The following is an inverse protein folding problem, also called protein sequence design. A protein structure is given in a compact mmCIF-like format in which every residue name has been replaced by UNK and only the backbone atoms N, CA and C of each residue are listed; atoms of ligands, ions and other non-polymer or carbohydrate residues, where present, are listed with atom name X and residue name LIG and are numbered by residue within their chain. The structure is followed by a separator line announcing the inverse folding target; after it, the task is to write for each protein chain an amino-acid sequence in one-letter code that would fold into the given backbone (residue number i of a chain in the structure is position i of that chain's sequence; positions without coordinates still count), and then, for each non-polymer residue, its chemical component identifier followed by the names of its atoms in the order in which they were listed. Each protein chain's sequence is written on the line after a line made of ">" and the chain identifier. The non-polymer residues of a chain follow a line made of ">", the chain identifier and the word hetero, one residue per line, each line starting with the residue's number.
data_IF_882175413103
#
_entry.id   IF_882175413103
#
_cell.length_a   1.000
_cell.length_b   1.000
_cell.length_c   1.000
_cell.angle_alpha   90.00
_cell.angle_beta   90.00
_cell.angle_gamma   90.00
#
_symmetry.space_group_name_H-M   'P 1'
#
loop_
_entity.id
_entity.type
_entity.pdbx_description
1 polymer ?
#
# COMPACT_ATOMS: atom_id res chain seq x y z
N UNK A 1 -13.13 21.81 -1.69
CA UNK A 1 -11.65 22.30 -1.22
C UNK A 1 -11.31 22.33 0.07
N UNK A 2 -10.12 22.51 0.49
CA UNK A 2 -10.08 22.55 2.04
C UNK A 2 -8.85 21.65 2.80
N UNK A 3 -8.59 21.72 4.50
CA UNK A 3 -7.73 20.52 5.19
C UNK A 3 -8.72 19.47 5.51
N UNK A 4 -8.60 18.36 4.20
CA UNK A 4 -9.43 16.81 3.75
C UNK A 4 -8.97 16.14 4.86
N UNK A 5 -7.65 16.16 4.99
CA UNK A 5 -6.94 14.80 6.29
C UNK A 5 -6.64 15.53 7.32
N UNK A 6 -5.89 14.56 7.85
CA UNK A 6 -5.65 14.79 9.52
C UNK A 6 -4.34 15.51 9.23
N UNK A 7 -3.64 16.17 10.27
CA UNK A 7 -3.01 17.07 10.26
C UNK A 7 -2.20 16.48 11.16
N UNK A 8 -0.95 16.60 11.59
CA UNK A 8 -0.23 16.12 12.46
C UNK A 8 1.59 16.65 12.78
N UNK A 9 2.21 16.64 14.43
CA UNK A 9 3.31 17.37 14.42
C UNK A 9 3.76 16.34 14.71
N UNK A 10 5.07 16.13 14.03
CA UNK A 10 5.85 14.98 14.09
C UNK A 10 7.16 15.44 14.45
N UNK A 11 7.59 14.30 15.98
CA UNK A 11 8.65 14.63 16.40
C UNK A 11 9.91 13.75 16.06
N UNK A 12 10.26 13.38 15.02
CA UNK A 12 11.36 12.16 14.54
C UNK A 12 12.66 12.98 15.14
N UNK A 13 13.77 11.69 15.53
CA UNK A 13 14.90 11.70 16.07
C UNK A 13 15.91 11.98 14.28
N UNK A 14 17.17 12.77 15.08
CA UNK A 14 17.95 13.45 14.14
C UNK A 14 17.97 12.46 13.28
N UNK A 15 18.40 11.15 13.51
CA UNK A 15 18.35 10.15 12.80
C UNK A 15 17.24 8.85 13.04
N UNK A 16 16.91 8.56 11.45
CA UNK A 16 15.39 8.36 11.35
C UNK A 16 15.34 7.08 10.07
N UNK A 17 14.35 6.12 10.30
CA UNK A 17 13.59 5.73 9.02
C UNK A 17 13.19 6.40 8.24
N UNK A 18 13.58 6.54 6.92
CA UNK A 18 12.68 7.12 6.18
C UNK A 18 11.93 6.86 5.12
N UNK A 19 12.10 5.69 5.09
CA UNK A 19 11.31 5.02 3.90
C UNK A 19 11.47 3.23 3.98
N UNK A 20 10.54 2.63 3.66
CA UNK A 20 10.91 0.99 3.48
C UNK A 20 9.91 0.45 1.99
N UNK A 21 11.09 -0.15 1.87
CA UNK A 21 10.63 -0.68 0.29
C UNK A 21 10.46 -2.63 0.88
N UNK A 22 9.31 -3.08 0.76
CA UNK A 22 9.12 -4.52 0.61
C UNK A 22 8.48 -5.11 -0.11
N UNK A 23 8.97 -5.99 -0.49
CA UNK A 23 8.23 -6.90 -1.61
C UNK A 23 8.30 -8.49 -1.07
N UNK A 24 7.14 -9.26 -1.23
CA UNK A 24 6.58 -10.77 -0.79
C UNK A 24 5.72 -10.75 -1.73
N UNK A 25 5.65 -12.39 -2.12
CA UNK A 25 4.98 -12.91 -2.61
C UNK A 25 4.45 -14.38 -2.05
N UNK A 26 3.35 -15.44 -2.98
CA UNK A 26 3.14 -16.40 -2.51
C UNK A 26 4.06 -17.47 -2.75
N UNK A 27 5.21 -17.52 -2.73
CA UNK A 27 6.42 -18.80 -2.46
C UNK A 27 6.71 -18.74 -1.18
N UNK A 28 6.35 -17.40 -0.53
CA UNK A 28 6.87 -17.11 0.90
C UNK A 28 8.51 -16.25 0.86
N UNK A 29 9.19 -15.41 -0.46
CA UNK A 29 9.62 -14.67 -0.71
C UNK A 29 9.28 -13.47 0.01
N UNK A 30 10.87 -12.74 0.62
CA UNK A 30 10.39 -11.14 1.34
C UNK A 30 12.04 -10.68 1.26
N UNK A 31 11.80 -9.48 0.28
CA UNK A 31 13.23 -8.88 -0.15
C UNK A 31 12.83 -7.55 0.57
N UNK A 32 13.51 -7.10 1.09
CA UNK A 32 13.54 -4.92 1.41
C UNK A 32 14.77 -4.63 1.02
N UNK A 33 14.63 -3.07 1.95
CA UNK A 33 15.29 -2.23 1.21
C UNK A 33 14.82 -0.97 2.46
N UNK A 34 15.34 -0.59 2.86
CA UNK A 34 15.09 0.46 4.07
C UNK A 34 15.79 1.91 3.89
N UNK A 35 15.40 2.51 3.88
CA UNK A 35 16.05 4.22 3.32
C UNK A 35 16.05 4.44 5.04
N UNK A 36 17.24 5.58 5.09
CA UNK A 36 17.50 6.49 5.82
C UNK A 36 17.39 7.78 5.77
N UNK A 37 17.26 8.43 6.67
CA UNK A 37 17.30 10.12 6.49
C UNK A 37 18.48 10.96 6.18
N UNK A 38 19.55 9.74 6.66
CA UNK A 38 21.27 10.10 6.36
C UNK A 38 22.11 8.82 5.69
N UNK A 39 23.18 9.04 5.49
CA UNK A 39 23.94 8.14 5.84
C UNK A 39 23.78 7.10 6.97
N UNK A 40 24.05 5.50 6.74
CA UNK A 40 24.27 4.60 7.55
C UNK A 40 25.89 5.67 8.48
N UNK A 41 25.73 5.49 10.00
CA UNK A 41 27.09 5.88 10.64
C UNK A 41 27.56 4.61 11.26
N UNK A 42 28.88 4.48 11.60
CA UNK A 42 29.26 2.78 12.49
C UNK A 42 28.78 3.05 13.73
N UNK A 43 28.52 3.85 14.47
CA UNK A 43 27.92 3.84 15.92
C UNK A 43 26.64 3.15 15.81
N UNK A 44 25.90 3.45 14.74
CA UNK A 44 24.54 2.74 14.96
C UNK A 44 24.10 1.55 13.77
N UNK A 45 23.76 0.52 14.53
CA UNK A 45 23.01 -0.60 13.81
C UNK A 45 21.26 -0.49 13.38
N UNK A 46 21.23 -1.65 12.34
CA UNK A 46 19.63 -1.39 11.77
C UNK A 46 19.28 -3.18 11.92
N UNK A 47 18.23 -2.67 12.79
CA UNK A 47 17.40 -4.36 13.28
C UNK A 47 16.45 -4.73 12.63
N UNK A 48 15.97 -5.28 12.08
CA UNK A 48 14.99 -5.69 11.28
C UNK A 48 14.28 -7.27 11.98
N UNK A 49 12.99 -7.02 12.00
CA UNK A 49 11.77 -8.08 12.56
C UNK A 49 10.86 -8.37 11.40
N UNK A 50 10.51 -9.58 11.64
CA UNK A 50 9.08 -9.98 10.84
C UNK A 50 8.39 -10.55 11.80
N UNK A 51 7.12 -10.03 12.55
CA UNK A 51 6.66 -10.79 13.42
C UNK A 51 4.70 -10.99 13.07
N UNK A 52 4.68 -11.78 13.13
CA UNK A 52 2.96 -12.34 13.10
C UNK A 52 2.32 -10.94 13.63
N UNK A 53 1.32 -10.49 12.98
CA UNK A 53 0.26 -8.95 13.57
C UNK A 53 -0.56 -9.56 14.29
N UNK A 54 -0.79 -10.88 14.65
CA UNK A 54 -2.19 -10.76 15.85
C UNK A 54 -1.31 -11.57 17.23
N UNK A 55 -0.35 -12.79 16.66
CA UNK A 55 0.18 -13.49 17.75
C UNK A 55 1.83 -12.33 18.50
N UNK A 56 2.42 -12.19 17.50
CA UNK A 56 3.23 -10.85 17.83
C UNK A 56 4.80 -11.66 17.99
N UNK A 57 4.08 -13.09 17.42
CA UNK A 57 5.41 -13.87 17.23
C UNK A 57 6.63 -13.95 16.33
N UNK A 58 7.89 -13.14 16.59
CA UNK A 58 8.86 -13.45 15.78
C UNK A 58 9.21 -14.38 14.91
N UNK A 59 9.06 -14.40 13.84
CA UNK A 59 9.46 -15.35 12.83
C UNK A 59 10.62 -14.98 11.78
N UNK A 60 11.31 -13.95 11.67
CA UNK A 60 12.54 -13.60 11.21
C UNK A 60 13.42 -12.44 12.10
N UNK A 61 14.27 -12.19 11.61
CA UNK A 61 15.31 -11.36 11.95
C UNK A 61 16.38 -11.05 11.19
N UNK A 62 16.51 -10.03 11.12
CA UNK A 62 18.29 -9.46 9.97
C UNK A 62 19.00 -8.52 10.76
N UNK A 63 20.21 -7.90 10.34
CA UNK A 63 20.77 -6.96 10.25
C UNK A 63 21.54 -5.91 9.02
N UNK A 64 21.04 -4.88 9.17
CA UNK A 64 21.06 -4.47 8.07
C UNK A 64 20.25 -3.70 7.18
N UNK A 65 20.49 -2.67 6.35
CA UNK A 65 19.44 -2.08 5.33
C UNK A 65 18.94 -2.49 4.06
N UNK A 66 19.02 -3.56 3.98
CA UNK A 66 18.92 -4.93 2.94
C UNK A 66 18.99 -6.19 2.85
N UNK A 67 18.01 -6.30 2.99
CA UNK A 67 18.09 -8.69 2.75
C UNK A 67 16.87 -9.25 2.10
N UNK A 68 16.89 -10.18 2.28
CA UNK A 68 15.89 -10.84 1.46
C UNK A 68 16.18 -12.72 2.42
N UNK A 69 14.81 -12.97 2.31
CA UNK A 69 14.79 -14.65 2.81
C UNK A 69 13.67 -15.50 2.09
N UNK A 70 13.44 -16.62 2.58
CA UNK A 70 12.56 -17.44 2.09
C UNK A 70 12.07 -18.36 2.82
N UNK A 71 10.62 -17.93 3.61
CA UNK A 71 9.82 -18.52 4.24
C UNK A 71 9.45 -19.72 4.01
N UNK A 72 9.12 -21.06 4.54
CA UNK A 72 8.96 -22.25 4.27
C UNK A 72 7.03 -22.03 4.23
N UNK A 73 6.73 -22.19 2.95
CA UNK A 73 5.01 -22.49 3.06
C UNK A 73 4.40 -22.76 4.16
N UNK A 74 4.33 -23.67 4.84
CA UNK A 74 4.06 -24.61 5.98
C UNK A 74 4.06 -23.15 7.24
N UNK A 75 5.20 -22.63 7.58
CA UNK A 75 5.64 -21.84 8.82
C UNK A 75 4.77 -19.82 8.39
N UNK A 76 3.89 -19.48 7.22
CA UNK A 76 3.36 -18.77 7.36
C UNK A 76 2.12 -19.02 6.57
N UNK A 77 1.18 -17.75 6.57
CA UNK A 77 -0.38 -17.97 6.13
C UNK A 77 0.06 -16.72 5.29
N UNK A 78 -1.17 -16.97 4.07
CA UNK A 78 -1.18 -15.81 2.72
C UNK A 78 -1.81 -14.74 3.37
N UNK A 79 -2.01 -13.43 2.76
CA UNK A 79 -3.12 -12.52 2.41
C UNK A 79 -4.14 -12.82 1.71
N UNK A 80 -5.27 -13.08 2.29
CA UNK A 80 -6.36 -13.38 0.88
C UNK A 80 -7.33 -12.49 0.80
N UNK A 81 -8.02 -11.97 -0.49
CA UNK A 81 -9.17 -11.02 0.10
C UNK A 81 -10.34 -11.98 0.27
N UNK A 82 -10.91 -11.28 0.72
CA UNK A 82 -12.48 -11.57 1.12
C UNK A 82 -12.62 -12.67 0.46
N UNK A 83 -13.77 -13.93 1.00
CA UNK A 83 -13.84 -14.64 -0.21
C UNK A 83 -13.21 -16.12 -0.26
N UNK A 84 -11.96 -15.51 -0.18
CA UNK A 84 -10.71 -16.70 -0.81
C UNK A 84 -9.94 -17.10 0.30
N UNK A 85 -10.38 -16.65 1.43
CA UNK A 85 -9.03 -17.20 2.55
C UNK A 85 -9.37 -16.04 3.87
N UNK A 86 -8.18 -16.54 4.49
CA UNK A 86 -8.30 -15.39 5.86
C UNK A 86 -6.76 -14.21 5.49
N UNK A 87 -7.14 -13.03 6.01
CA UNK A 87 -5.98 -11.93 5.53
C UNK A 87 -5.16 -11.56 6.76
N UNK A 88 -4.00 -12.83 6.45
CA UNK A 88 -3.14 -12.86 7.05
C UNK A 88 -2.08 -11.44 7.36
N UNK A 89 -2.04 -11.02 8.19
CA UNK A 89 -0.78 -9.52 8.03
C UNK A 89 0.54 -10.10 8.95
N UNK A 90 1.34 -9.23 8.53
CA UNK A 90 2.83 -9.38 9.43
C UNK A 90 3.04 -7.76 9.99
N UNK A 91 3.93 -7.62 10.56
CA UNK A 91 4.46 -6.43 10.64
C UNK A 91 5.78 -6.79 10.69
N UNK A 92 6.36 -5.62 9.52
CA UNK A 92 7.91 -5.58 9.19
C UNK A 92 8.48 -4.20 10.53
N UNK A 93 9.13 -4.94 11.37
CA UNK A 93 9.59 -3.51 12.41
C UNK A 93 11.20 -3.01 12.19
N UNK A 94 11.44 -2.40 11.75
CA UNK A 94 12.83 -1.84 11.98
C UNK A 94 13.30 -0.87 12.63
N UNK A 95 13.94 -1.13 14.17
CA UNK A 95 14.45 -0.89 14.46
C UNK A 95 15.81 -0.11 14.48
N UNK A 96 16.76 1.46 15.20
CA UNK A 96 18.03 1.78 14.36
C UNK A 96 18.45 1.99 16.25
N UNK A 97 19.56 0.71 16.09
CA UNK A 97 20.67 1.16 17.47
C UNK A 97 21.30 1.31 17.85
N UNK A 98 21.57 2.17 18.58
CA UNK A 98 22.58 3.20 19.26
C UNK A 98 23.44 2.25 19.58
N UNK A 99 25.04 1.37 19.07
CA UNK A 99 25.84 -0.01 19.72
C UNK A 99 26.00 0.84 20.74
N UNK A 100 26.44 1.87 20.97
CA UNK A 100 28.02 2.13 21.89
C UNK A 100 26.97 2.84 23.21
N UNK A 101 25.60 3.19 23.17
CA UNK A 101 24.72 3.39 24.00
C UNK A 101 23.64 2.20 24.13
N UNK A 102 23.89 1.05 23.90
CA UNK A 102 22.59 0.11 23.72
C UNK A 102 21.59 0.67 23.63
N UNK A 103 20.88 1.12 22.95
CA UNK A 103 19.72 2.08 23.20
C UNK A 103 18.87 2.33 21.20
N UNK A 104 17.87 1.72 21.34
CA UNK A 104 17.04 2.08 20.20
C UNK A 104 16.89 3.47 20.37
N UNK A 105 17.01 4.38 19.20
CA UNK A 105 17.07 5.54 18.48
C UNK A 105 15.80 5.80 17.84
N UNK A 106 15.02 5.06 16.71
CA UNK A 106 14.34 4.92 16.16
C UNK A 106 13.78 4.16 16.09
N UNK A 107 12.49 3.67 15.70
CA UNK A 107 11.15 2.21 15.71
C UNK A 107 10.27 2.45 14.68
N UNK A 108 10.47 1.49 13.32
CA UNK A 108 9.47 2.04 12.30
C UNK A 108 8.98 0.40 12.76
N UNK A 109 6.98 0.50 12.09
CA UNK A 109 6.79 -0.48 11.71
C UNK A 109 5.88 -0.09 10.47
N UNK A 110 5.59 -1.08 10.10
CA UNK A 110 4.87 -1.51 8.49
C UNK A 110 4.33 -2.69 8.56
N UNK A 111 3.07 -2.50 8.49
CA UNK A 111 2.28 -4.16 7.88
C UNK A 111 2.60 -4.03 6.43
N UNK A 112 2.17 -5.84 6.32
CA UNK A 112 2.79 -5.97 5.20
C UNK A 112 1.58 -7.77 5.24
N UNK A 113 1.41 -8.17 3.65
CA UNK A 113 0.92 -9.50 3.92
C UNK A 113 1.28 -9.95 2.21
N UNK A 114 1.91 -11.27 2.62
CA UNK A 114 2.29 -12.44 1.81
C UNK A 114 1.57 -12.68 0.65
N UNK A 115 1.35 -11.99 -0.69
CA UNK A 115 0.75 -12.37 -1.80
C UNK A 115 0.93 -12.25 -3.35
N UNK A 116 1.16 -12.85 -4.36
CA UNK A 116 1.22 -12.91 -5.31
C UNK A 116 -0.12 -11.92 -6.53
N UNK A 117 -0.02 -11.52 -7.65
CA UNK A 117 -1.10 -11.16 -8.47
C UNK A 117 -0.60 -11.22 -9.86
N UNK A 118 -1.13 -12.19 -10.24
CA UNK A 118 -1.07 -12.64 -11.91
C UNK A 118 -1.88 -11.90 -12.66
N UNK A 119 -1.88 -11.82 -14.20
CA UNK A 119 -3.39 -11.56 -15.32
C UNK A 119 -2.65 -11.96 -16.26
N UNK A 120 -3.87 -13.10 -16.44
CA UNK A 120 -3.48 -13.68 -17.69
C UNK A 120 -3.78 -12.70 -18.87
N UNK A 121 -4.83 -13.03 -20.24
CA UNK A 121 -5.15 -12.46 -20.95
C UNK A 121 -6.59 -12.21 -20.97
N UNK A 122 -7.21 -12.83 -19.69
CA UNK A 122 -8.43 -12.99 -19.63
C UNK A 122 -8.89 -12.84 -18.25
N UNK A 123 -7.95 -13.09 -17.11
CA UNK A 123 -8.20 -13.61 -15.96
C UNK A 123 -7.05 -12.88 -15.39
N UNK A 124 -7.21 -12.26 -13.76
CA UNK A 124 -7.04 -11.85 -12.73
C UNK A 124 -6.76 -13.27 -11.96
N UNK A 125 -5.43 -12.60 -11.09
CA UNK A 125 -5.08 -14.03 -10.51
C UNK A 125 -5.10 -13.71 -8.87
N UNK A 126 -4.82 -14.17 -7.91
CA UNK A 126 -4.52 -13.73 -6.97
C UNK A 126 -4.10 -15.12 -5.79
N UNK A 127 -2.38 -15.70 -5.59
CA UNK A 127 -2.06 -16.65 -4.95
C UNK A 127 -2.38 -17.58 -5.94
N UNK A 128 -2.10 -17.83 -7.48
CA UNK A 128 -3.02 -19.08 -8.37
C UNK A 128 -4.60 -18.56 -7.94
N UNK A 129 -5.09 -17.93 -7.53
CA UNK A 129 -6.77 -18.76 -7.82
C UNK A 129 -7.26 -17.81 -8.41
N UNK A 130 -7.87 -17.61 -9.63
CA UNK A 130 -8.90 -16.74 -10.28
C UNK A 130 -9.93 -15.77 -9.19
N UNK A 131 -9.29 -14.13 -9.68
CA UNK A 131 -10.25 -13.51 -8.81
C UNK A 131 -11.52 -12.82 -9.83
N UNK A 132 -12.77 -12.47 -9.06
CA UNK A 132 -13.10 -11.78 -9.51
C UNK A 132 -13.62 -9.99 -9.32
N UNK A 133 -13.41 -9.48 -9.28
CA UNK A 133 -13.53 -7.69 -8.79
C UNK A 133 -15.68 -7.67 -8.38
N UNK A 134 -16.00 -8.00 -7.55
CA UNK A 134 -17.61 -7.43 -7.37
C UNK A 134 -17.30 -6.54 -6.24
N UNK A 135 -17.54 -5.33 -6.88
CA UNK A 135 -17.73 -3.99 -5.87
C UNK A 135 -17.97 -2.65 -6.81
N UNK A 136 -17.25 -1.83 -6.90
CA UNK A 136 -17.70 -0.23 -7.02
C UNK A 136 -16.78 0.27 -7.32
N UNK A 137 -16.92 1.10 -8.07
CA UNK A 137 -15.85 2.87 -8.01
C UNK A 137 -16.51 3.81 -7.25
N UNK A 138 -16.23 3.42 -6.07
CA UNK A 138 -16.22 4.21 -5.09
C UNK A 138 -16.68 5.65 -4.73
N UNK A 139 -16.76 7.26 -3.68
CA UNK A 139 -16.34 8.27 -3.50
C UNK A 139 -15.80 8.49 -2.25
N UNK A 140 -14.98 9.60 -1.72
CA UNK A 140 -15.14 10.13 -0.16
C UNK A 140 -16.19 11.33 -0.39
N UNK A 141 -17.13 10.90 -0.42
CA UNK A 141 -18.02 11.85 -0.56
C UNK A 141 -18.86 11.75 0.73
N UNK A 142 -19.62 12.47 1.59
CA UNK A 142 -20.98 12.65 2.77
C UNK A 142 -21.36 13.85 3.22
N UNK A 143 -22.91 13.87 3.45
CA UNK A 143 -23.20 15.22 4.33
C UNK A 143 -22.77 16.26 4.69
N UNK A 144 -22.51 17.26 4.94
CA UNK A 144 -21.54 18.36 5.52
C UNK A 144 -20.05 18.21 5.41
N UNK A 145 -19.71 17.17 5.43
CA UNK A 145 -18.13 17.07 5.52
C UNK A 145 -17.52 17.14 3.86
N UNK A 146 -17.98 17.02 3.27
CA UNK A 146 -17.67 16.83 1.74
C UNK A 146 -16.63 15.52 1.66
N UNK A 147 -15.71 15.90 0.65
CA UNK A 147 -14.29 14.56 0.90
C UNK A 147 -13.73 14.44 2.13
N UNK A 148 -14.26 15.12 3.19
CA UNK A 148 -13.50 15.37 4.75
C UNK A 148 -13.70 14.02 4.78
N UNK A 149 -12.37 13.59 5.68
CA UNK A 149 -12.03 12.02 6.11
C UNK A 149 -12.67 12.01 7.89
N UNK A 150 -13.75 10.86 7.71
CA UNK A 150 -14.03 10.10 9.00
C UNK A 150 -14.29 8.83 8.75
N UNK A 151 -13.46 7.98 10.01
CA UNK A 151 -13.32 6.70 10.22
C UNK A 151 -15.02 6.41 10.09
N UNK A 152 -15.68 6.66 11.18
CA UNK A 152 -17.47 6.38 10.88
C UNK A 152 -17.91 6.08 9.78
N UNK A 153 -17.51 7.54 8.85
CA UNK A 153 -18.07 7.13 7.19
C UNK A 153 -17.50 6.04 6.81
N UNK A 154 -16.35 5.82 6.52
CA UNK A 154 -15.62 4.66 6.01
C UNK A 154 -15.78 3.20 6.40
N UNK A 155 -15.91 3.14 7.78
CA UNK A 155 -16.73 2.09 8.34
C UNK A 155 -17.68 1.54 7.85
N UNK A 156 -18.59 2.39 7.85
CA UNK A 156 -19.76 2.17 7.58
C UNK A 156 -19.83 1.86 6.19
N UNK A 157 -19.20 2.23 5.60
CA UNK A 157 -19.48 2.37 3.58
C UNK A 157 -18.57 1.03 3.52
N UNK A 158 -17.62 0.49 4.32
CA UNK A 158 -16.84 -0.56 4.25
C UNK A 158 -17.88 -1.83 4.49
N UNK A 159 -18.54 -1.59 5.91
CA UNK A 159 -19.30 -2.93 6.02
C UNK A 159 -20.92 -2.91 5.17
N UNK A 160 -21.36 -1.69 4.60
CA UNK A 160 -22.19 -1.87 3.30
C UNK A 160 -21.71 -2.66 2.30
N UNK A 161 -20.18 -2.12 1.58
CA UNK A 161 -19.97 -3.12 0.29
C UNK A 161 -19.50 -4.46 1.08
N UNK A 162 -19.33 -4.48 2.26
CA UNK A 162 -19.37 -6.62 2.62
C UNK A 162 -20.46 -6.96 2.94
N UNK A 163 -21.78 -6.38 3.28
CA UNK A 163 -23.01 -6.85 3.48
C UNK A 163 -24.01 -6.89 2.03
N UNK A 164 -23.37 -6.59 1.06
CA UNK A 164 -23.91 -6.28 -0.53
C UNK A 164 -22.66 -7.74 -0.80
N UNK A 165 -21.64 -8.52 -0.16
CA UNK A 165 -21.00 -9.39 -1.13
C UNK A 165 -20.05 -8.92 -1.43
N UNK A 166 -19.62 -7.45 -1.52
CA UNK A 166 -18.17 -6.64 -2.32
C UNK A 166 -17.05 -7.40 -1.94
N UNK A 167 -16.37 -7.24 -3.01
CA UNK A 167 -14.72 -7.74 -2.30
C UNK A 167 -14.11 -6.73 -3.03
N UNK A 168 -14.03 -5.56 -3.73
CA UNK A 168 -13.65 -5.21 -4.21
C UNK A 168 -13.82 -3.47 -4.41
N UNK A 169 -12.94 -2.46 -4.22
CA UNK A 169 -13.23 -1.26 -4.98
C UNK A 169 -12.25 0.04 -5.93
N UNK A 170 -12.80 0.66 -6.25
CA UNK A 170 -11.98 1.24 -7.24
C UNK A 170 -11.71 3.22 -6.30
N UNK A 171 -10.29 3.62 -6.01
CA UNK A 171 -10.65 4.88 -5.58
C UNK A 171 -10.80 5.99 -6.60
N UNK A 172 -12.34 6.04 -7.14
CA UNK A 172 -12.93 7.06 -8.00
C UNK A 172 -12.71 8.31 -7.42
N UNK A 173 -12.22 8.98 -7.82
CA UNK A 173 -11.14 9.15 -9.19
C UNK A 173 -9.67 10.34 -8.45
N UNK A 174 -9.46 9.52 -7.77
CA UNK A 174 -8.42 10.11 -6.87
C UNK A 174 -8.10 8.91 -5.40
N UNK A 175 -6.83 9.12 -5.17
CA UNK A 175 -6.33 8.39 -4.09
C UNK A 175 -7.20 8.64 -2.58
N UNK A 176 -7.55 7.85 -1.81
CA UNK A 176 -8.42 7.98 -0.73
C UNK A 176 -7.46 7.95 1.01
N UNK A 177 -7.76 8.39 1.54
CA UNK A 177 -7.16 8.01 2.89
C UNK A 177 -6.82 6.79 2.95
N UNK A 178 -5.26 7.07 3.79
CA UNK A 178 -3.95 5.83 3.68
C UNK A 178 -5.09 4.97 4.68
N UNK A 179 -5.76 5.25 5.77
CA UNK A 179 -6.90 4.83 7.29
C UNK A 179 -7.47 3.86 6.16
N UNK A 180 -8.02 4.23 4.85
CA UNK A 180 -8.60 3.69 4.02
C UNK A 180 -7.75 2.20 3.43
N UNK A 181 -7.09 2.17 2.99
CA UNK A 181 -6.44 1.39 2.49
C UNK A 181 -5.68 0.46 3.88
N UNK A 182 -4.90 1.02 4.66
CA UNK A 182 -5.00 0.03 6.07
C UNK A 182 -6.10 -0.70 6.84
N UNK A 183 -7.09 -0.06 6.52
CA UNK A 183 -8.45 -1.09 6.63
C UNK A 183 -9.00 -2.00 5.45
N UNK A 184 -9.01 -1.94 4.19
CA UNK A 184 -8.85 -2.41 3.10
C UNK A 184 -7.71 -4.18 3.11
N UNK A 185 -6.26 -3.77 3.66
CA UNK A 185 -5.47 -4.66 4.11
C UNK A 185 -6.11 -5.59 5.08
N UNK A 186 -6.91 -4.81 6.14
CA UNK A 186 -7.06 -5.80 7.42
C UNK A 186 -8.70 -6.47 6.94
N UNK A 187 -9.51 -6.05 5.95
CA UNK A 187 -10.82 -6.73 5.56
C UNK A 187 -10.73 -7.58 4.43
N UNK A 188 -9.14 -7.58 3.72
CA UNK A 188 -9.65 -8.48 2.94
C UNK A 188 -10.31 -8.04 1.63
N UNK A 189 -10.18 -6.18 2.02
CA UNK A 189 -10.65 -5.95 0.42
C UNK A 189 -9.86 -5.17 -0.41
N UNK A 190 -9.91 -5.83 -2.20
CA UNK A 190 -9.45 -5.40 -3.17
C UNK A 190 -9.52 -4.26 -3.46
N UNK A 191 -8.14 -3.45 -3.67
CA UNK A 191 -8.59 -1.92 -4.05
C UNK A 191 -7.50 -1.98 -5.70
N UNK A 192 -8.22 -1.39 -6.21
CA UNK A 192 -7.41 -0.54 -7.68
C UNK A 192 -7.47 0.89 -7.27
N UNK A 193 -6.34 1.25 -7.27
CA UNK A 193 -5.28 2.66 -6.81
C UNK A 193 -5.64 3.39 -8.07
N UNK A 194 -6.14 4.77 -7.57
CA UNK A 194 -5.93 5.56 -9.29
C UNK A 194 -5.90 7.03 -8.50
N UNK A 195 -4.81 7.18 -9.46
CA UNK A 195 -4.53 8.71 -9.85
C UNK A 195 -5.78 9.72 -9.69
N UNK A 196 -5.16 11.08 -9.44
CA UNK A 196 -6.52 12.31 -10.06
C UNK A 196 -6.82 12.74 -11.31
N UNK A 197 -5.81 11.89 -11.99
CA UNK A 197 -6.62 12.10 -13.53
C UNK A 197 -7.64 12.03 -14.35
N UNK A 198 -8.58 12.94 -14.25
CA UNK A 198 -10.00 12.08 -15.17
C UNK A 198 -10.28 13.21 -15.87
N UNK A 199 -10.93 12.91 -16.67
CA UNK A 199 -11.53 13.93 -17.81
C UNK A 199 -10.41 14.49 -18.35
N UNK A 200 -9.27 13.54 -18.77
CA UNK A 200 -7.38 14.55 -19.64
C UNK A 200 -8.48 14.62 -21.55
N UNK A 201 -8.39 16.16 -21.74
CA UNK A 201 -8.92 16.33 -22.98
C UNK A 201 -7.75 16.52 -23.83
N UNK A 202 -6.67 16.97 -23.56
CA UNK A 202 -5.41 17.50 -23.75
C UNK A 202 -4.15 17.02 -23.24
N UNK A 203 -3.13 16.42 -23.91
CA UNK A 203 -2.15 16.15 -23.73
C UNK A 203 -0.80 16.79 -23.96
N UNK A 204 -0.16 18.19 -23.32
CA UNK A 204 0.72 18.75 -22.86
C UNK A 204 1.73 17.99 -22.25
N UNK A 205 3.29 18.31 -22.86
CA UNK A 205 4.31 17.75 -22.00
C UNK A 205 4.38 18.30 -20.81
N UNK A 206 3.88 19.02 -20.13
CA UNK A 206 3.71 19.51 -18.42
C UNK A 206 2.96 18.69 -17.65
N UNK A 207 1.91 18.53 -18.60
CA UNK A 207 0.61 17.62 -17.90
C UNK A 207 0.89 16.28 -17.62
N UNK A 208 2.46 15.83 -18.76
CA UNK A 208 2.51 14.30 -18.57
C UNK A 208 3.79 14.42 -17.62
N UNK A 209 4.71 15.35 -17.33
CA UNK A 209 5.44 15.52 -15.94
C UNK A 209 4.80 15.26 -14.60
N UNK A 210 3.30 16.10 -14.48
CA UNK A 210 2.56 16.04 -13.41
C UNK A 210 2.51 14.60 -13.39
N UNK A 211 1.91 14.03 -13.79
CA UNK A 211 0.77 13.26 -14.17
C UNK A 211 2.06 11.92 -13.95
N UNK A 212 2.90 12.10 -14.26
CA UNK A 212 4.31 10.88 -13.82
C UNK A 212 4.82 11.07 -12.28
N UNK A 213 4.99 12.60 -11.88
CA UNK A 213 5.39 12.51 -10.69
C UNK A 213 3.67 12.02 -9.50
N UNK A 214 2.48 12.44 -9.96
CA UNK A 214 1.01 12.30 -9.12
C UNK A 214 1.46 10.17 -9.33
N UNK A 215 1.43 9.81 -10.11
CA UNK A 215 1.75 7.92 -10.69
C UNK A 215 3.22 7.53 -9.25
N UNK A 216 3.93 7.92 -9.26
CA UNK A 216 5.26 7.68 -8.04
C UNK A 216 4.53 8.06 -7.18
N UNK A 217 4.09 9.37 -6.58
CA UNK A 217 3.61 9.39 -5.12
C UNK A 217 2.19 8.84 -4.76
N UNK A 218 1.47 8.33 -6.08
CA UNK A 218 0.40 7.12 -5.15
C UNK A 218 1.29 6.17 -5.37
N UNK A 219 2.24 5.60 -5.97
CA UNK A 219 2.81 4.21 -5.85
C UNK A 219 4.02 4.08 -4.43
N UNK A 220 4.65 5.56 -3.93
CA UNK A 220 5.73 5.57 -2.60
C UNK A 220 4.66 5.46 -1.50
N UNK A 221 3.68 5.52 -1.85
CA UNK A 221 2.35 5.76 -0.82
C UNK A 221 2.16 4.42 -0.48
N UNK A 222 1.61 3.90 -1.36
CA UNK A 222 0.17 2.43 -1.47
C UNK A 222 0.65 1.20 -1.49
N UNK A 223 2.41 1.05 -2.01
CA UNK A 223 2.87 0.32 -2.61
C UNK A 223 2.98 -0.93 -1.89
N UNK A 224 3.10 -0.58 -0.63
CA UNK A 224 3.13 -2.05 1.09
C UNK A 224 1.91 -2.54 1.39
N UNK A 225 0.82 -1.76 0.69
CA UNK A 225 -0.69 -2.51 0.92
C UNK A 225 -0.95 -3.68 0.01
N UNK A 226 -1.33 -5.10 0.89
CA UNK A 226 -1.88 -6.41 0.44
C UNK A 226 -2.71 -5.73 -0.64
N UNK A 227 -4.24 -5.16 -0.02
CA UNK A 227 -4.72 -4.73 -0.99
C UNK A 227 -4.92 -4.27 -2.16
N UNK A 228 -4.01 -3.50 -2.25
CA UNK A 228 -3.59 -2.83 -3.65
C UNK A 228 -3.60 -4.04 -4.72
N UNK A 229 -3.58 -4.03 -5.64
CA UNK A 229 -3.63 -5.23 -6.39
C UNK A 229 -3.44 -4.55 -8.30
N UNK A 230 -3.48 -3.40 -8.08
CA UNK A 230 -4.04 -2.74 -9.70
C UNK A 230 -3.52 -1.50 -9.40
N UNK A 231 -2.80 -0.66 -10.39
CA UNK A 231 -2.81 0.77 -10.74
C UNK A 231 -3.82 1.50 -11.66
N UNK A 232 -4.53 2.59 -11.66
CA UNK A 232 -4.90 3.23 -12.26
C UNK A 232 -4.69 4.53 -12.98
N UNK A 233 -4.35 4.45 -13.77
CA UNK A 233 -3.56 5.79 -14.43
C UNK A 233 -4.29 6.81 -14.68
N UNK A 234 -5.40 6.77 -15.00
CA UNK A 234 -6.18 8.24 -15.59
C UNK A 234 -8.38 7.31 -15.65
N UNK A 235 -9.08 8.64 -15.45
CA UNK A 235 -10.31 8.00 -15.70
C UNK A 235 -10.58 8.84 -17.17
N UNK A 236 -11.57 8.07 -18.14
CA UNK A 236 -11.73 8.45 -19.37
C UNK A 236 -11.04 9.47 -20.12
N UNK A 237 -9.72 9.29 -19.77
CA UNK A 237 -8.36 9.96 -20.69
C UNK A 237 -9.01 10.11 -22.26
N UNK A 238 -9.34 11.30 -23.21
CA UNK A 238 -9.44 11.60 -24.90
C UNK A 238 -8.58 10.12 -25.85
N UNK A 239 -8.30 9.32 -25.30
CA UNK A 239 -7.55 8.42 -26.29
C UNK A 239 -7.87 7.81 -27.13
N UNK A 240 -8.92 8.77 -28.08
CA UNK A 240 -9.41 8.46 -29.21
C UNK A 240 -7.83 9.89 -30.05
N UNK A 241 -7.67 10.61 -29.61
CA UNK A 241 -6.60 11.46 -30.09
C UNK A 241 -5.24 10.88 -30.23
N UNK A 242 -4.43 11.13 -30.96
CA UNK A 242 -3.16 11.12 -31.86
C UNK A 242 -2.04 11.18 -30.62
N UNK A 243 -2.37 12.50 -30.20
CA UNK A 243 -1.60 12.85 -29.08
C UNK A 243 -1.45 12.13 -27.95
N UNK A 244 -2.69 11.20 -27.34
CA UNK A 244 -2.87 10.61 -26.16
C UNK A 244 -1.73 9.47 -26.18
N UNK A 245 -1.33 8.93 -27.54
CA UNK A 245 -0.72 7.38 -27.82
C UNK A 245 0.61 8.02 -27.00
N UNK A 246 1.45 9.13 -27.18
CA UNK A 246 2.69 9.57 -26.81
C UNK A 246 3.14 9.50 -25.51
N UNK A 247 1.98 10.08 -24.93
CA UNK A 247 1.34 10.56 -23.42
C UNK A 247 1.66 9.03 -22.76
N UNK A 248 0.53 8.24 -22.63
CA UNK A 248 0.37 6.85 -22.39
C UNK A 248 1.81 5.95 -22.55
N UNK A 249 2.52 6.25 -23.54
CA UNK A 249 3.62 4.98 -24.44
C UNK A 249 4.82 5.46 -23.23
#
# INVERSE_FOLDING_TARGET
>A
AGILRSVYLLKLPVFCVQNIYLFSDFEGNLDYRVELNQRLMPEYEIQVLVKDKNSGLILWKNIGIKGQTKFERTKIDFWWPRGLGKQNLYIFEVTVMNVPKQKAVDVYRETFGFRSVNISNDEIFINGKPFYCAGFGMHEDFDLIGRGFSQAVMTKDLNMLEWMNGNCYRTSHYPYSEERAYEADRRGIVVIAETPAVALKTFPGKNLELHKQMVIDLFERDHRHPSVIMWSLANEPDTFRKESRKYFK
#
